data_IF_581145547204
#
_entry.id   IF_581145547204
#
_cell.length_a   1.000
_cell.length_b   1.000
_cell.length_c   1.000
_cell.angle_alpha   90.00
_cell.angle_beta   90.00
_cell.angle_gamma   90.00
#
_symmetry.space_group_name_H-M   'P 1'
#
loop_
_entity.id
_entity.type
_entity.pdbx_description
1 polymer ?
#
# COMPACT_ATOMS: atom_id res chain seq x y z
N UNK A 1 18.66 24.14 -45.90
CA UNK A 1 17.23 23.78 -45.93
C UNK A 1 17.56 22.16 -45.84
N UNK A 2 17.33 21.93 -43.91
CA UNK A 2 16.54 20.73 -43.93
C UNK A 2 16.96 20.34 -42.34
N UNK A 3 16.09 21.24 -41.66
CA UNK A 3 15.77 20.82 -39.85
C UNK A 3 14.95 19.31 -39.89
N UNK A 4 15.87 18.60 -39.60
CA UNK A 4 15.11 17.60 -38.96
C UNK A 4 14.90 17.71 -37.60
N UNK A 5 13.27 17.25 -37.46
CA UNK A 5 12.51 17.39 -36.51
C UNK A 5 13.34 16.51 -35.65
N UNK A 6 13.53 16.43 -34.32
CA UNK A 6 13.62 15.51 -33.52
C UNK A 6 12.80 15.27 -33.05
N UNK A 7 11.95 13.96 -32.97
CA UNK A 7 10.51 13.80 -32.34
C UNK A 7 11.16 13.66 -30.97
N UNK A 8 10.93 14.24 -30.19
CA UNK A 8 11.36 14.50 -28.30
C UNK A 8 10.74 13.00 -28.04
N UNK A 9 11.84 12.03 -27.54
CA UNK A 9 11.45 10.87 -26.54
C UNK A 9 10.35 11.48 -25.72
N UNK A 10 9.65 10.28 -25.38
CA UNK A 10 8.41 10.66 -24.11
C UNK A 10 9.52 11.15 -22.51
N UNK A 11 8.76 12.15 -22.59
CA UNK A 11 9.43 12.30 -20.84
C UNK A 11 8.88 11.65 -19.98
N UNK A 12 10.11 10.91 -19.71
CA UNK A 12 9.73 9.64 -18.32
C UNK A 12 9.68 10.27 -16.81
N UNK A 13 8.08 11.18 -16.54
CA UNK A 13 7.39 11.34 -15.64
C UNK A 13 7.15 10.26 -14.97
N UNK A 14 7.63 10.05 -13.27
CA UNK A 14 6.68 9.32 -12.59
C UNK A 14 5.53 9.76 -11.75
N UNK A 15 4.85 9.26 -11.56
CA UNK A 15 3.61 9.45 -10.85
C UNK A 15 3.24 9.76 -9.41
N UNK A 16 2.33 9.91 -8.31
CA UNK A 16 2.22 9.94 -7.41
C UNK A 16 2.68 8.72 -6.76
N UNK A 17 1.45 7.65 -7.74
CA UNK A 17 1.84 6.40 -7.51
C UNK A 17 3.12 5.44 -7.57
N UNK A 18 3.76 6.03 -8.33
CA UNK A 18 5.10 5.43 -8.81
C UNK A 18 6.13 5.90 -7.32
N UNK A 19 6.04 7.28 -7.05
CA UNK A 19 7.04 7.65 -6.22
C UNK A 19 6.42 6.94 -4.66
N UNK A 20 5.07 6.99 -4.36
CA UNK A 20 4.22 6.03 -3.25
C UNK A 20 4.73 4.98 -3.28
N UNK A 21 4.83 3.78 -4.42
CA UNK A 21 5.40 2.50 -4.56
C UNK A 21 6.69 2.68 -4.16
N UNK A 22 7.84 3.52 -4.74
CA UNK A 22 9.30 3.45 -4.39
C UNK A 22 9.26 3.78 -3.29
N UNK A 23 8.71 4.44 -2.56
CA UNK A 23 9.15 5.09 -0.90
C UNK A 23 8.78 3.19 -0.06
N UNK A 24 7.78 3.08 -0.52
CA UNK A 24 8.03 1.16 0.07
C UNK A 24 8.90 0.49 0.01
N UNK A 25 9.25 0.49 -1.44
CA UNK A 25 10.65 -0.62 -1.46
C UNK A 25 12.19 -0.69 -0.70
N UNK A 26 12.28 -1.40 0.02
CA UNK A 26 13.26 -1.96 0.26
C UNK A 26 14.28 -2.39 -0.27
N UNK A 27 15.33 -1.02 -0.64
CA UNK A 27 16.46 -1.49 -1.43
C UNK A 27 17.48 -2.79 -1.18
N UNK A 28 17.95 -3.22 -0.22
CA UNK A 28 18.76 -3.67 0.25
C UNK A 28 17.69 -5.02 0.30
N UNK A 29 16.38 -5.58 0.95
CA UNK A 29 15.69 -6.65 0.52
C UNK A 29 14.71 -7.33 -0.54
N UNK A 30 14.81 -5.96 -1.69
CA UNK A 30 14.17 -6.31 -2.91
C UNK A 30 12.97 -6.82 -2.46
N UNK A 31 12.42 -6.40 -1.28
CA UNK A 31 10.94 -6.30 -1.19
C UNK A 31 10.40 -5.27 -0.44
N UNK A 32 9.14 -4.83 -0.60
CA UNK A 32 8.21 -3.62 0.24
C UNK A 32 8.07 -4.07 1.51
N UNK A 33 7.98 -2.96 2.05
CA UNK A 33 7.75 -2.61 3.20
C UNK A 33 6.07 -2.71 3.58
N UNK A 34 5.94 -4.02 4.55
CA UNK A 34 4.49 -4.50 5.15
C UNK A 34 4.07 -3.33 5.30
N UNK A 35 2.51 -3.37 4.48
CA UNK A 35 1.13 -2.65 4.68
C UNK A 35 0.40 -2.85 4.75
N UNK A 36 -0.75 -3.41 5.57
CA UNK A 36 -1.88 -4.08 5.82
C UNK A 36 -2.95 -3.62 4.47
N UNK A 37 -3.48 -5.21 3.79
CA UNK A 37 -3.66 -4.84 2.40
C UNK A 37 -4.90 -3.39 2.19
N UNK A 38 -5.65 -3.29 2.95
CA UNK A 38 -6.54 -2.60 3.09
C UNK A 38 -6.13 -1.03 3.11
N UNK A 39 -5.15 -0.95 4.21
CA UNK A 39 -4.63 0.58 4.21
C UNK A 39 -3.80 0.66 2.74
N UNK A 40 -3.19 0.12 2.10
CA UNK A 40 -2.18 -0.07 1.14
C UNK A 40 -2.78 0.39 0.59
N UNK A 41 -4.17 -0.18 -0.20
CA UNK A 41 -5.21 -0.10 -1.31
C UNK A 41 -5.93 1.06 -1.10
N UNK A 42 -6.00 1.54 0.43
CA UNK A 42 -6.43 3.45 0.55
C UNK A 42 -5.43 3.96 0.39
N UNK A 43 -3.80 4.01 0.15
CA UNK A 43 -3.29 4.33 0.54
C UNK A 43 -2.97 5.27 -1.42
N UNK A 44 -2.62 3.84 -2.22
CA UNK A 44 -2.39 3.88 -3.59
C UNK A 44 -3.71 4.02 -3.99
N UNK A 45 -4.78 4.55 -4.22
CA UNK A 45 -5.92 4.85 -4.70
C UNK A 45 -5.88 6.66 -3.38
N UNK A 46 -5.74 6.72 -2.69
CA UNK A 46 -5.43 8.11 -2.24
C UNK A 46 -4.01 8.93 -3.08
N UNK A 47 -2.85 7.99 -3.42
CA UNK A 47 -1.91 8.33 -4.52
C UNK A 47 -2.49 8.49 -5.79
N UNK A 48 -3.12 7.91 -6.23
CA UNK A 48 -3.96 7.99 -7.79
C UNK A 48 -4.76 9.59 -7.23
N UNK A 49 -5.75 9.69 -6.47
CA UNK A 49 -6.36 11.14 -6.06
C UNK A 49 -5.21 11.74 -6.09
N UNK A 50 -4.27 11.65 -5.38
CA UNK A 50 -3.89 12.70 -5.43
C UNK A 50 -2.73 13.54 -6.71
N UNK A 51 -2.20 12.41 -7.80
CA UNK A 51 -2.13 13.13 -8.54
C UNK A 51 -2.96 13.61 -9.84
N UNK A 52 -4.72 12.95 -9.48
CA UNK A 52 -5.60 13.26 -10.30
C UNK A 52 -5.81 14.85 -9.99
N UNK A 53 -5.73 15.37 -8.69
CA UNK A 53 -5.86 16.64 -7.76
C UNK A 53 -4.30 17.50 -8.62
N UNK A 54 -3.46 17.27 -8.85
CA UNK A 54 -2.30 17.78 -9.39
C UNK A 54 -2.44 18.05 -11.02
N UNK A 55 -2.82 17.07 -11.35
CA UNK A 55 -3.39 17.57 -12.88
C UNK A 55 -4.12 18.24 -13.04
N UNK A 56 -4.90 18.64 -12.06
CA UNK A 56 -6.57 19.74 -11.95
C UNK A 56 -7.33 18.99 -12.87
N UNK A 57 -7.55 17.62 -12.54
CA UNK A 57 -8.36 16.63 -12.72
C UNK A 57 -9.75 16.95 -11.93
N UNK A 58 -9.60 16.24 -10.50
CA UNK A 58 -10.36 16.77 -9.06
C UNK A 58 -9.91 17.73 -8.04
N UNK A 59 -10.65 18.14 -7.65
CA UNK A 59 -10.42 19.14 -6.64
C UNK A 59 -10.96 18.48 -5.20
N UNK A 60 -10.28 18.76 -3.81
CA UNK A 60 -11.34 18.40 -2.79
C UNK A 60 -11.21 19.40 -1.65
N UNK A 61 -12.48 19.68 -0.69
CA UNK A 61 -12.54 20.67 0.25
C UNK A 61 -12.92 19.75 1.63
N UNK A 62 -13.30 20.00 2.48
CA UNK A 62 -13.57 19.58 3.99
C UNK A 62 -14.49 18.60 3.62
N UNK A 63 -15.56 18.98 2.85
CA UNK A 63 -16.74 18.51 2.95
C UNK A 63 -17.16 17.33 1.75
N UNK A 64 -16.73 17.42 0.44
CA UNK A 64 -16.72 16.80 -0.79
C UNK A 64 -15.09 16.78 -2.02
N UNK A 65 -15.30 15.81 -2.69
CA UNK A 65 -14.55 16.28 -3.94
C UNK A 65 -15.41 16.78 -5.30
N UNK A 66 -14.93 17.46 -5.93
CA UNK A 66 -15.01 18.20 -6.83
C UNK A 66 -14.58 17.54 -8.42
N UNK A 67 -15.33 17.42 -9.30
CA UNK A 67 -14.63 17.23 -10.27
C UNK A 67 -14.41 18.66 -11.34
N UNK A 68 -13.16 18.64 -11.84
CA UNK A 68 -13.15 19.59 -12.44
C UNK A 68 -13.07 19.47 -13.81
N UNK A 69 -12.19 18.38 -14.36
CA UNK A 69 -12.18 18.42 -15.28
C UNK A 69 -11.96 16.60 -16.04
N UNK A 70 -12.73 15.61 -16.52
CA UNK A 70 -13.08 14.52 -17.23
C UNK A 70 -12.37 13.75 -18.33
N UNK A 71 -11.59 14.86 -18.97
CA UNK A 71 -10.58 14.52 -19.72
C UNK A 71 -9.30 13.25 -19.27
N UNK A 72 -9.36 12.23 -19.69
CA UNK A 72 -8.96 10.96 -19.50
C UNK A 72 -7.17 11.14 -19.48
N UNK A 73 -6.57 11.06 -18.45
CA UNK A 73 -5.18 11.12 -18.50
C UNK A 73 -4.12 10.30 -19.33
N UNK A 74 -4.43 9.57 -19.79
CA UNK A 74 -4.19 8.31 -20.48
C UNK A 74 -2.76 7.64 -19.28
N UNK A 75 -3.61 7.19 -18.48
CA UNK A 75 -2.72 6.69 -17.42
C UNK A 75 -3.69 5.66 -16.86
N UNK A 76 -3.49 3.87 -17.23
CA UNK A 76 -3.99 3.21 -16.74
C UNK A 76 -4.44 3.11 -15.02
N UNK A 77 -3.55 3.50 -14.63
CA UNK A 77 -4.14 3.69 -12.94
C UNK A 77 -5.04 4.95 -12.66
N UNK A 78 -5.21 6.00 -13.25
CA UNK A 78 -5.94 7.05 -12.91
C UNK A 78 -7.27 6.98 -13.54
N UNK A 79 -7.25 6.82 -14.76
CA UNK A 79 -8.24 6.77 -15.81
C UNK A 79 -9.84 5.97 -14.78
N UNK A 80 -9.72 4.94 -14.69
CA UNK A 80 -11.12 4.05 -14.00
C UNK A 80 -10.98 4.51 -12.96
N UNK A 81 -9.84 5.38 -12.53
CA UNK A 81 -11.05 6.52 -10.99
C UNK A 81 -11.69 7.56 -11.27
N UNK A 82 -11.22 8.40 -11.92
CA UNK A 82 -11.65 9.35 -13.20
C UNK A 82 -13.02 9.23 -13.31
N UNK A 83 -13.16 8.19 -14.16
CA UNK A 83 -14.19 7.79 -14.90
C UNK A 83 -15.32 7.40 -13.61
N UNK A 84 -14.83 6.74 -12.08
CA UNK A 84 -16.06 6.53 -11.75
C UNK A 84 -16.33 7.72 -10.92
N UNK A 85 -15.33 8.48 -10.90
CA UNK A 85 -15.73 10.16 -10.11
C UNK A 85 -16.52 10.50 -11.35
N UNK A 86 -16.55 11.31 -12.95
CA UNK A 86 -17.43 11.29 -13.65
C UNK A 86 -18.90 10.66 -13.48
N UNK A 87 -18.87 10.09 -12.91
CA UNK A 87 -20.24 9.13 -13.85
C UNK A 87 -20.72 8.91 -12.41
N UNK A 88 -20.34 9.45 -11.13
CA UNK A 88 -21.46 9.68 -10.01
C UNK A 88 -22.32 10.88 -9.73
N UNK A 89 -23.57 10.88 -9.25
CA UNK A 89 -24.12 11.94 -9.53
C UNK A 89 -23.86 12.67 -7.99
N UNK A 90 -23.86 11.96 -7.14
CA UNK A 90 -23.75 12.29 -5.81
C UNK A 90 -22.70 13.48 -5.66
N UNK A 91 -23.07 13.86 -4.62
CA UNK A 91 -21.51 14.48 -4.05
C UNK A 91 -21.11 13.76 -2.48
N UNK A 92 -19.72 13.60 -2.98
CA UNK A 92 -19.41 12.82 -1.53
C UNK A 92 -17.80 13.13 -1.09
N UNK A 93 -17.32 12.73 -0.04
CA UNK A 93 -16.16 13.20 0.88
C UNK A 93 -14.78 12.40 -0.64
N UNK A 94 -13.60 13.05 0.22
CA UNK A 94 -12.49 12.20 -0.19
C UNK A 94 -12.25 10.94 0.41
N UNK A 95 -12.56 11.11 1.50
CA UNK A 95 -13.03 9.74 2.33
C UNK A 95 -13.99 8.53 2.04
N UNK A 96 -14.54 8.87 1.66
CA UNK A 96 -15.36 8.05 0.47
C UNK A 96 -15.36 7.05 -0.31
N UNK A 97 -14.38 8.32 -1.43
CA UNK A 97 -14.38 8.13 -2.42
C UNK A 97 -12.87 7.05 -2.55
N UNK A 98 -12.32 7.11 -1.27
CA UNK A 98 -10.74 6.57 -0.98
C UNK A 98 -11.33 5.45 -0.92
N UNK A 99 -12.36 4.95 0.40
CA UNK A 99 -12.86 3.95 0.72
C UNK A 99 -13.60 2.79 -0.58
N UNK A 100 -14.37 3.72 -1.23
CA UNK A 100 -14.90 2.79 -2.31
C UNK A 100 -14.42 2.13 -3.42
N UNK A 101 -13.12 3.02 -3.47
CA UNK A 101 -12.30 2.63 -4.90
C UNK A 101 -11.30 1.87 -4.20
N UNK A 102 -10.88 1.60 -2.99
CA UNK A 102 -9.80 0.82 -2.49
C UNK A 102 -9.65 -0.76 -2.90
N UNK A 103 -11.28 -1.30 -3.16
CA UNK A 103 -11.38 -2.55 -3.62
C UNK A 103 -10.27 -2.52 -5.56
N UNK A 104 -10.20 -1.47 -6.18
CA UNK A 104 -9.07 -1.06 -7.05
C UNK A 104 -7.45 -1.26 -7.05
N UNK A 105 -7.43 -1.09 -5.27
CA UNK A 105 -5.73 -1.10 -5.15
C UNK A 105 -4.70 -1.75 -5.69
N UNK A 106 -5.24 -3.33 -5.72
CA UNK A 106 -4.63 -4.37 -6.04
C UNK A 106 -3.88 -4.07 -7.88
N UNK A 107 -5.78 -3.86 -8.53
CA UNK A 107 -5.26 -3.49 -10.28
C UNK A 107 -4.31 -2.01 -10.35
N UNK A 108 -4.43 -1.05 -9.53
CA UNK A 108 -3.30 0.20 -9.55
C UNK A 108 -2.29 -0.55 -9.15
N UNK A 109 -1.88 -0.89 -8.29
CA UNK A 109 -0.42 -1.56 -7.23
C UNK A 109 0.16 -2.55 -8.78
N UNK A 110 -0.38 -2.99 -9.84
CA UNK A 110 0.08 -4.27 -10.65
C UNK A 110 0.30 -3.40 -11.54
N UNK A 111 -0.42 -2.28 -12.37
CA UNK A 111 -0.82 -1.53 -13.18
C UNK A 111 0.43 -0.54 -13.25
N UNK A 112 1.06 -0.18 -11.99
CA UNK A 112 2.32 0.77 -11.66
C UNK A 112 3.38 -0.31 -11.58
N UNK A 113 3.53 -1.02 -10.82
CA UNK A 113 4.49 -1.63 -10.73
C UNK A 113 5.45 -2.47 -12.63
N UNK A 114 4.06 -2.71 -13.32
CA UNK A 114 4.25 -2.69 -14.91
C UNK A 114 5.20 -1.62 -15.74
N UNK A 115 4.47 -0.83 -15.26
CA UNK A 115 4.49 0.76 -15.79
C UNK A 115 6.02 0.65 -15.20
N UNK A 116 6.60 0.64 -13.91
CA UNK A 116 8.04 0.88 -13.80
C UNK A 116 9.19 -0.13 -14.19
N UNK A 117 8.73 -1.25 -14.36
CA UNK A 117 9.36 -1.69 -15.29
C UNK A 117 9.70 -2.04 -16.55
N UNK A 118 8.48 -1.38 -17.35
CA UNK A 118 8.47 -0.96 -18.38
C UNK A 118 9.18 0.73 -18.57
N UNK A 119 9.56 1.38 -17.88
CA UNK A 119 10.22 2.28 -17.40
C UNK A 119 11.59 2.49 -17.25
N UNK A 120 12.10 1.02 -16.76
CA UNK A 120 12.81 0.41 -16.73
C UNK A 120 13.41 1.13 -15.11
N UNK A 121 12.89 1.16 -14.24
CA UNK A 121 13.18 2.11 -12.80
C UNK A 121 13.14 0.79 -12.10
N UNK A 122 12.53 -0.43 -12.21
CA UNK A 122 12.49 -1.76 -11.24
C UNK A 122 12.84 -2.80 -12.63
N UNK A 123 13.36 -3.61 -12.42
CA UNK A 123 13.48 -5.38 -12.91
C UNK A 123 12.53 -6.23 -11.71
N UNK A 124 12.21 -7.25 -12.42
CA UNK A 124 10.95 -8.32 -11.81
C UNK A 124 11.91 -8.75 -11.79
N UNK A 125 12.31 -10.39 -11.52
CA UNK A 125 12.73 -10.92 -10.91
C UNK A 125 11.65 -12.30 -11.13
N UNK A 126 12.40 -13.63 -11.41
CA UNK A 126 11.48 -14.76 -10.73
C UNK A 126 11.64 -14.93 -9.60
N UNK A 127 10.89 -14.95 -8.60
CA UNK A 127 10.30 -15.19 -7.65
C UNK A 127 9.36 -14.46 -7.16
N UNK A 128 8.97 -13.10 -7.60
CA UNK A 128 8.43 -12.21 -7.19
C UNK A 128 8.78 -11.18 -6.18
N UNK A 129 10.47 -10.69 -6.80
CA UNK A 129 10.70 -9.52 -6.18
C UNK A 129 11.23 -8.48 -7.13
N UNK A 130 11.46 -7.50 -7.21
CA UNK A 130 11.67 -6.58 -7.88
C UNK A 130 13.15 -5.32 -6.93
N UNK A 131 14.03 -5.24 -8.43
CA UNK A 131 15.01 -4.55 -7.43
C UNK A 131 15.23 -3.30 -8.39
N UNK A 132 15.72 -2.24 -8.20
CA UNK A 132 16.11 -1.11 -8.90
C UNK A 132 17.23 -1.05 -9.96
N UNK A 133 16.33 -0.91 -11.23
CA UNK A 133 16.96 -0.75 -12.44
C UNK A 133 17.93 0.23 -12.57
N UNK A 134 19.53 0.27 -12.07
CA UNK A 134 20.78 1.13 -12.31
C UNK A 134 20.59 1.89 -13.56
N UNK A 135 20.39 1.21 -14.75
CA UNK A 135 20.85 1.58 -16.23
C UNK A 135 19.90 2.24 -16.35
N UNK A 136 18.88 2.35 -15.73
CA UNK A 136 16.93 2.75 -16.66
C UNK A 136 16.90 4.34 -15.77
N UNK A 137 17.29 4.98 -15.13
CA UNK A 137 17.14 5.89 -14.28
C UNK A 137 18.20 7.13 -14.58
N UNK A 138 18.63 7.73 -16.11
CA UNK A 138 19.22 8.23 -16.44
C UNK A 138 18.24 9.92 -16.39
N UNK A 139 19.37 10.64 -15.01
CA UNK A 139 19.00 12.17 -15.25
C UNK A 139 18.69 13.03 -16.18
N UNK A 140 17.37 13.03 -17.09
CA UNK A 140 16.74 13.94 -17.63
C UNK A 140 16.04 15.10 -16.81
N UNK A 141 15.74 14.62 -15.64
CA UNK A 141 14.75 15.55 -14.87
C UNK A 141 15.25 16.20 -13.46
N UNK A 142 16.09 17.43 -13.62
CA UNK A 142 15.83 18.31 -12.53
C UNK A 142 17.67 17.91 -12.03
N UNK A 143 18.90 18.36 -12.72
CA UNK A 143 19.70 18.07 -12.52
C UNK A 143 20.51 17.65 -10.98
N UNK A 144 20.58 16.50 -10.91
CA UNK A 144 21.53 16.03 -10.08
C UNK A 144 21.80 14.13 -10.02
N UNK A 145 23.12 13.86 -10.08
CA UNK A 145 24.00 12.98 -9.74
C UNK A 145 23.75 11.54 -10.78
N UNK A 146 24.73 11.11 -11.91
CA UNK A 146 24.65 10.29 -12.58
C UNK A 146 24.49 8.73 -11.81
N UNK A 147 24.15 9.03 -10.37
CA UNK A 147 24.76 7.55 -9.69
C UNK A 147 23.50 7.15 -9.00
N UNK A 148 22.53 8.38 -8.51
CA UNK A 148 21.41 7.81 -7.50
C UNK A 148 20.07 6.84 -8.02
N UNK A 149 19.42 6.03 -7.60
CA UNK A 149 18.10 5.14 -8.23
C UNK A 149 16.95 6.59 -7.85
N UNK A 150 15.91 5.86 -8.87
CA UNK A 150 14.51 6.50 -8.65
C UNK A 150 14.09 6.50 -7.21
N UNK A 151 14.47 5.74 -6.41
CA UNK A 151 13.76 5.75 -5.39
C UNK A 151 14.41 6.23 -4.08
N UNK A 152 16.03 6.44 -3.84
CA UNK A 152 17.05 7.02 -3.16
C UNK A 152 16.51 8.57 -3.48
N UNK A 153 16.09 9.10 -4.63
CA UNK A 153 15.37 10.63 -4.71
C UNK A 153 14.61 10.90 -4.48
N UNK A 154 13.63 10.20 -4.25
CA UNK A 154 12.20 9.68 -3.77
C UNK A 154 12.65 10.02 -2.18
N UNK A 155 13.40 9.23 -1.60
CA UNK A 155 13.56 8.97 -0.33
C UNK A 155 14.46 10.28 0.49
N UNK A 156 15.67 10.76 -0.73
CA UNK A 156 16.18 11.86 -0.15
C UNK A 156 15.21 13.68 -0.06
N UNK A 157 14.65 13.64 -1.29
CA UNK A 157 13.69 14.69 -0.96
C UNK A 157 12.58 14.38 -0.14
N UNK A 158 12.41 13.23 0.65
CA UNK A 158 11.09 13.43 1.83
C UNK A 158 12.05 13.81 2.97
N UNK A 159 13.20 12.99 2.93
CA UNK A 159 13.97 13.01 4.33
C UNK A 159 14.86 14.10 4.33
N UNK A 160 14.73 15.34 3.49
CA UNK A 160 15.05 16.92 2.99
C UNK A 160 13.77 17.60 3.83
N UNK A 161 12.88 17.41 2.98
CA UNK A 161 11.38 17.84 4.03
C UNK A 161 10.85 17.37 5.31
N UNK A 162 11.22 16.14 6.17
CA UNK A 162 11.38 15.83 6.87
C UNK A 162 12.36 16.59 7.92
N UNK A 163 13.53 16.40 7.98
CA UNK A 163 14.65 16.43 9.22
C UNK A 163 14.98 18.31 8.45
N UNK A 164 14.99 19.20 7.29
CA UNK A 164 15.01 20.23 7.07
C UNK A 164 14.17 21.46 7.52
N UNK A 165 14.27 22.54 7.10
CA UNK A 165 13.50 23.78 7.01
C UNK A 165 12.71 24.16 6.35
N UNK A 166 12.69 23.38 5.11
CA UNK A 166 11.86 23.57 3.89
C UNK A 166 10.63 22.99 3.72
N UNK A 167 9.93 23.80 4.00
CA UNK A 167 8.24 23.22 3.19
C UNK A 167 8.00 21.77 1.92
N UNK A 168 7.51 21.20 2.02
CA UNK A 168 7.50 20.17 0.88
C UNK A 168 6.85 20.41 -0.39
N UNK A 169 7.33 20.29 -1.46
CA UNK A 169 6.35 19.95 -2.84
C UNK A 169 4.97 19.47 -2.05
N UNK A 170 3.60 20.03 -3.11
CA UNK A 170 2.60 19.49 -2.84
C UNK A 170 2.27 17.34 -2.49
N UNK A 171 3.14 17.55 -3.65
CA UNK A 171 3.56 15.55 -4.08
C UNK A 171 4.14 15.30 -3.58
N UNK A 172 5.30 15.82 -2.80
CA UNK A 172 6.09 15.12 -1.33
C UNK A 172 4.96 15.15 -0.06
N UNK A 173 4.13 16.29 0.29
CA UNK A 173 3.58 16.49 1.27
C UNK A 173 2.67 15.60 1.43
N UNK A 174 1.80 14.74 0.03
CA UNK A 174 0.86 13.50 0.26
C UNK A 174 1.49 12.14 0.40
N UNK A 175 2.94 12.15 -0.17
CA UNK A 175 3.70 11.01 -0.07
C UNK A 175 4.07 11.00 1.33
N UNK A 176 4.22 11.77 2.43
CA UNK A 176 4.45 11.64 3.59
C UNK A 176 3.47 11.67 4.76
N UNK A 177 1.92 12.05 4.29
CA UNK A 177 0.97 11.77 4.83
C UNK A 177 0.26 10.18 4.26
N UNK A 178 0.52 9.81 3.25
CA UNK A 178 -0.02 8.57 2.83
C UNK A 178 1.37 7.50 3.59
N UNK A 179 2.55 7.64 3.39
CA UNK A 179 3.52 7.19 4.26
C UNK A 179 3.16 7.43 5.82
N UNK A 180 2.93 8.17 6.31
CA UNK A 180 2.58 8.51 7.92
C UNK A 180 1.40 7.46 8.17
N UNK A 181 -0.32 7.97 7.41
CA UNK A 181 -0.73 6.84 7.71
C UNK A 181 -1.23 5.24 8.04
N UNK A 182 -0.02 4.72 6.73
CA UNK A 182 0.46 3.47 6.40
C UNK A 182 1.38 3.24 7.99
N UNK A 183 1.52 3.64 8.76
CA UNK A 183 2.56 3.37 9.63
C UNK A 183 4.04 2.65 9.45
N UNK A 184 4.71 3.11 8.18
CA UNK A 184 5.47 2.80 8.11
C UNK A 184 6.91 3.89 7.85
N UNK A 185 6.52 5.15 7.84
CA UNK A 185 7.50 6.50 7.70
C UNK A 185 8.48 6.31 8.98
N UNK A 186 7.99 6.05 9.96
CA UNK A 186 8.90 5.74 11.10
C UNK A 186 9.82 4.69 11.00
N UNK A 187 9.23 3.63 10.53
CA UNK A 187 10.38 2.50 9.69
C UNK A 187 11.39 2.98 8.49
N UNK A 188 11.25 3.49 7.32
CA UNK A 188 12.06 3.93 6.51
C UNK A 188 12.70 5.18 7.07
N UNK A 189 12.30 6.25 8.09
CA UNK A 189 13.48 7.21 8.32
C UNK A 189 14.02 7.44 9.16
N UNK A 190 13.56 6.14 10.26
CA UNK A 190 14.09 6.15 11.56
C UNK A 190 13.57 7.07 12.54
N UNK A 191 13.02 7.97 12.02
CA UNK A 191 12.30 9.30 12.68
C UNK A 191 12.29 9.21 14.44
N UNK A 192 13.27 10.20 14.95
CA UNK A 192 13.09 10.46 16.55
C UNK A 192 11.78 11.35 16.51
N UNK A 193 11.58 11.63 17.98
CA UNK A 193 10.48 12.40 18.46
C UNK A 193 10.35 14.01 17.80
N UNK A 194 11.26 14.54 17.55
CA UNK A 194 11.25 15.71 17.22
C UNK A 194 10.68 15.69 15.37
N UNK A 195 11.59 14.93 14.66
CA UNK A 195 10.76 14.37 13.31
C UNK A 195 9.76 13.98 13.50
N UNK A 196 9.04 13.18 14.23
CA UNK A 196 7.97 13.20 14.24
C UNK A 196 6.48 13.98 14.43
N UNK A 197 6.79 14.93 15.35
CA UNK A 197 6.10 16.53 15.71
C UNK A 197 6.50 17.16 13.97
N UNK A 198 7.33 17.22 13.81
CA UNK A 198 6.90 17.87 12.45
C UNK A 198 6.69 16.99 11.02
N UNK A 199 6.52 15.93 11.05
CA UNK A 199 5.55 15.13 10.13
C UNK A 199 4.25 15.55 10.56
N UNK A 200 3.91 15.36 11.89
CA UNK A 200 2.44 15.47 12.46
C UNK A 200 2.27 17.19 11.64
N UNK A 201 3.12 17.99 11.97
CA UNK A 201 2.63 19.47 11.19
C UNK A 201 2.61 19.12 9.76
N UNK A 202 3.58 18.74 9.02
CA UNK A 202 3.44 18.68 7.53
C UNK A 202 1.76 18.00 7.33
N UNK A 203 1.26 17.06 7.67
CA UNK A 203 0.28 16.25 7.46
C UNK A 203 -1.21 17.18 7.93
N UNK A 204 -0.94 18.11 8.82
CA UNK A 204 -1.98 19.13 9.09
C UNK A 204 -1.90 20.25 7.89
N UNK A 205 -0.69 20.59 7.24
CA UNK A 205 -1.17 21.72 5.64
C UNK A 205 -1.49 20.86 4.43
N UNK A 206 -1.34 19.84 4.44
CA UNK A 206 -2.42 18.97 3.24
C UNK A 206 -3.75 19.22 3.44
N UNK A 207 -4.94 19.30 2.61
CA UNK A 207 -6.05 18.95 2.99
C UNK A 207 -6.26 17.22 2.01
N UNK A 208 -5.58 17.19 1.49
CA UNK A 208 -6.05 15.81 0.25
C UNK A 208 -5.55 15.01 0.83
N UNK A 209 -4.43 14.61 1.47
CA UNK A 209 -3.29 13.99 2.74
C UNK A 209 -4.00 13.84 4.08
N UNK A 210 -4.74 14.66 4.37
CA UNK A 210 -5.52 14.63 5.63
C UNK A 210 -6.65 13.63 5.03
N UNK A 211 -7.54 13.79 4.35
CA UNK A 211 -8.71 13.52 3.92
C UNK A 211 -8.43 11.63 3.83
N UNK A 212 -7.34 11.45 3.10
CA UNK A 212 -7.11 10.22 2.66
C UNK A 212 -6.09 9.45 3.98
N UNK A 213 -5.44 10.27 5.31
CA UNK A 213 -5.47 9.55 6.25
C UNK A 213 -6.46 9.55 7.38
N UNK A 214 -7.34 10.25 7.23
CA UNK A 214 -8.54 9.95 8.15
C UNK A 214 -9.14 8.92 7.28
N UNK A 215 -9.25 8.15 5.87
CA UNK A 215 -9.80 7.08 5.52
C UNK A 215 -9.29 6.02 6.02
N UNK A 216 -7.72 6.22 6.49
CA UNK A 216 -7.13 4.88 6.68
C UNK A 216 -6.94 4.76 8.01
N UNK A 217 -7.14 5.67 9.13
CA UNK A 217 -7.14 5.80 10.06
C UNK A 217 -8.55 5.16 10.53
N UNK A 218 -9.80 5.96 10.12
CA UNK A 218 -10.65 5.72 10.43
C UNK A 218 -11.33 3.58 9.56
N UNK A 219 -10.83 3.53 8.86
CA UNK A 219 -10.83 2.20 8.44
C UNK A 219 -10.43 1.30 9.51
N UNK A 220 -9.66 1.43 10.28
CA UNK A 220 -9.15 1.03 11.33
C UNK A 220 -10.45 0.55 12.78
N UNK A 221 -10.98 2.09 12.54
CA UNK A 221 -11.84 2.37 13.91
C UNK A 221 -13.24 1.94 13.50
N UNK A 222 -13.85 1.64 11.88
CA UNK A 222 -15.05 1.32 11.64
C UNK A 222 -15.43 1.89 9.96
N UNK A 223 -14.85 1.52 9.20
CA UNK A 223 -14.86 1.77 7.44
C UNK A 223 -16.93 2.42 7.42
N UNK A 224 -16.53 3.15 6.66
CA UNK A 224 -18.27 3.73 6.29
C UNK A 224 -18.69 2.51 5.34
N UNK A 225 -18.11 2.47 4.59
CA UNK A 225 -18.33 1.22 3.14
C UNK A 225 -17.57 -0.36 3.50
N UNK A 226 -17.21 -0.45 4.31
CA UNK A 226 -16.56 -1.94 4.41
C UNK A 226 -17.68 -2.89 4.48
N UNK A 227 -18.63 -3.46 3.20
CA UNK A 227 -18.79 -4.96 3.22
C UNK A 227 -17.77 -5.87 3.14
N UNK A 228 -17.75 -6.41 4.17
CA UNK A 228 -17.08 -7.82 4.57
C UNK A 228 -17.72 -8.32 3.20
N UNK A 229 -17.00 -8.76 1.91
CA UNK A 229 -16.88 -9.46 0.95
C UNK A 229 -16.62 -10.95 1.33
N UNK A 230 -16.76 -11.16 2.40
CA UNK A 230 -17.08 -12.68 2.57
C UNK A 230 -18.47 -13.11 2.04
N UNK A 231 -18.14 -13.96 1.05
CA UNK A 231 -18.97 -14.41 0.10
C UNK A 231 -19.20 -15.77 1.29
N UNK A 232 -18.88 -15.86 1.83
CA UNK A 232 -19.01 -16.76 3.10
C UNK A 232 -18.89 -16.73 4.65
N UNK A 233 -19.61 -16.51 5.59
CA UNK A 233 -19.35 -16.48 6.99
C UNK A 233 -18.33 -17.30 7.49
N UNK A 234 -17.04 -17.10 7.77
CA UNK A 234 -16.01 -17.90 8.36
C UNK A 234 -16.87 -18.66 9.68
N UNK A 235 -16.67 -19.98 9.50
CA UNK A 235 -17.02 -21.14 10.40
C UNK A 235 -16.19 -20.75 11.93
N UNK A 236 -16.78 -20.87 12.92
CA UNK A 236 -16.71 -20.70 14.19
C UNK A 236 -16.50 -22.04 15.08
N UNK A 237 -15.25 -22.67 15.09
CA UNK A 237 -14.71 -23.89 16.23
C UNK A 237 -15.17 -23.60 17.13
N UNK A 238 -15.68 -24.66 18.04
CA UNK A 238 -16.78 -24.29 19.28
C UNK A 238 -15.70 -24.74 20.40
N UNK A 239 -15.07 -24.02 21.65
CA UNK A 239 -13.88 -24.45 22.55
C UNK A 239 -14.52 -25.93 23.13
N UNK A 240 -15.34 -26.11 23.15
CA UNK A 240 -15.77 -27.15 23.72
C UNK A 240 -15.12 -28.43 22.99
N UNK A 241 -15.05 -28.40 21.88
CA UNK A 241 -14.92 -29.74 20.06
C UNK A 241 -13.41 -29.60 20.56
N UNK A 242 -12.91 -28.31 20.60
CA UNK A 242 -11.20 -28.03 20.55
C UNK A 242 -10.79 -29.09 21.68
N UNK A 243 -11.09 -28.58 22.57
CA UNK A 243 -10.86 -29.35 23.64
C UNK A 243 -11.48 -30.68 23.59
N UNK A 244 -12.01 -31.40 23.40
CA UNK A 244 -12.13 -32.67 23.52
C UNK A 244 -11.49 -33.57 22.20
N UNK A 245 -10.62 -32.32 21.44
CA UNK A 245 -10.13 -32.94 20.21
C UNK A 245 -8.95 -34.28 20.37
N UNK A 246 -9.06 -35.26 20.60
CA UNK A 246 -7.59 -36.01 20.74
C UNK A 246 -6.42 -35.59 20.89
N UNK A 247 -6.45 -34.93 19.77
CA UNK A 247 -5.19 -34.15 19.31
C UNK A 247 -4.29 -33.36 20.50
N UNK A 248 -5.43 -32.59 20.74
CA UNK A 248 -5.27 -31.78 21.84
C UNK A 248 -4.68 -32.62 23.19
N UNK A 249 -5.42 -33.30 23.51
CA UNK A 249 -4.69 -34.34 24.86
C UNK A 249 -3.06 -35.25 24.58
N UNK A 250 -2.95 -35.31 23.04
CA UNK A 250 -1.59 -35.92 22.94
C UNK A 250 -0.83 -34.97 22.76
N UNK A 251 -1.05 -33.47 22.92
CA UNK A 251 -0.19 -32.49 22.60
C UNK A 251 0.47 -31.93 20.97
N UNK A 252 -0.46 -33.12 19.86
CA UNK A 252 0.03 -32.60 18.64
C UNK A 252 -0.83 -31.23 18.45
N UNK A 253 -0.44 -30.31 17.79
CA UNK A 253 -1.13 -29.10 17.65
C UNK A 253 -1.02 -29.60 15.92
N UNK A 254 -0.18 -29.92 14.96
CA UNK A 254 -0.17 -30.07 13.94
C UNK A 254 -1.16 -30.92 12.84
N UNK A 255 -1.13 -31.96 13.84
CA UNK A 255 -2.74 -32.53 13.79
C UNK A 255 -4.05 -32.32 14.11
N UNK A 256 -3.77 -31.70 15.21
CA UNK A 256 -5.10 -30.90 15.51
C UNK A 256 -5.75 -30.27 14.42
N UNK A 257 -4.53 -29.05 14.22
CA UNK A 257 -4.82 -27.86 13.00
C UNK A 257 -5.70 -28.84 11.89
N UNK A 258 -4.80 -29.75 11.50
CA UNK A 258 -5.14 -30.64 10.19
C UNK A 258 -6.36 -30.94 10.15
N UNK A 259 -6.70 -31.64 11.56
CA UNK A 259 -7.94 -32.09 11.27
C UNK A 259 -9.25 -30.89 11.29
N UNK A 260 -8.95 -29.83 11.91
CA UNK A 260 -10.10 -28.89 11.90
C UNK A 260 -9.99 -28.26 10.45
N UNK A 261 -8.61 -28.16 9.67
CA UNK A 261 -8.77 -27.67 8.40
C UNK A 261 -9.39 -28.51 7.25
N UNK A 262 -9.60 -29.48 7.69
CA UNK A 262 -10.48 -30.63 6.90
C UNK A 262 -12.16 -30.73 7.48
N UNK A 263 -12.43 -30.16 8.67
CA UNK A 263 -13.99 -30.39 8.97
C UNK A 263 -14.25 -28.76 8.59
N UNK A 264 -13.94 -27.93 8.81
CA UNK A 264 -14.09 -26.51 8.87
C UNK A 264 -13.55 -25.58 7.44
N UNK A 265 -13.00 -25.99 6.77
CA UNK A 265 -12.05 -25.44 5.95
C UNK A 265 -10.97 -24.74 5.92
N UNK A 266 -10.45 -24.25 5.02
CA UNK A 266 -8.83 -23.97 5.56
C UNK A 266 -8.65 -22.45 5.86
N UNK A 267 -10.03 -21.66 6.13
CA UNK A 267 -9.83 -20.62 7.19
C UNK A 267 -11.24 -20.86 8.21
N UNK A 268 -11.17 -20.40 9.52
CA UNK A 268 -11.69 -20.95 10.59
C UNK A 268 -11.49 -19.83 11.70
N UNK A 269 -12.90 -19.73 12.79
CA UNK A 269 -12.50 -19.11 13.72
C UNK A 269 -13.08 -19.52 14.90
N UNK A 270 -11.87 -19.26 16.00
CA UNK A 270 -11.79 -19.92 16.98
C UNK A 270 -12.10 -19.17 18.39
N UNK A 271 -13.17 -18.82 18.95
CA UNK A 271 -13.31 -18.19 20.04
C UNK A 271 -12.59 -18.24 21.63
N UNK A 272 -11.41 -17.50 21.39
CA UNK A 272 -10.87 -17.72 23.03
C UNK A 272 -11.58 -17.28 24.71
N UNK A 273 -11.99 -17.54 25.22
CA UNK A 273 -12.46 -17.38 26.60
C UNK A 273 -11.33 -16.06 27.03
N UNK A 274 -11.92 -14.94 27.23
CA UNK A 274 -11.58 -14.01 27.69
C UNK A 274 -10.17 -13.16 26.70
N UNK A 275 -10.18 -13.65 25.56
CA UNK A 275 -9.59 -12.52 24.36
C UNK A 275 -10.26 -12.47 23.29
N UNK A 276 -9.42 -11.60 22.06
CA UNK A 276 -10.06 -11.68 21.25
C UNK A 276 -10.25 -12.56 20.23
N UNK A 277 -11.50 -12.57 19.13
CA UNK A 277 -11.39 -13.55 17.65
C UNK A 277 -10.25 -13.69 17.01
N UNK A 278 -9.76 -15.22 16.73
CA UNK A 278 -8.64 -15.55 16.35
C UNK A 278 -9.30 -16.17 14.73
N UNK A 279 -9.12 -15.78 13.88
CA UNK A 279 -8.89 -16.17 12.67
C UNK A 279 -7.64 -17.11 12.25
N UNK A 280 -7.97 -18.49 12.16
CA UNK A 280 -6.91 -19.46 12.00
C UNK A 280 -6.54 -19.91 9.83
N UNK A 281 -5.51 -19.41 9.35
CA UNK A 281 -5.24 -19.96 8.35
C UNK A 281 -4.64 -21.42 7.96
N UNK A 282 -4.87 -22.20 7.78
CA UNK A 282 -4.85 -23.82 8.37
C UNK A 282 -4.84 -24.86 7.02
N UNK A 283 -4.23 -25.48 6.86
CA UNK A 283 -3.59 -27.00 5.85
C UNK A 283 -3.58 -26.68 4.38
N UNK A 284 -2.90 -27.60 4.07
CA UNK A 284 -1.85 -28.19 3.31
C UNK A 284 -2.11 -26.83 1.90
N UNK A 285 -3.17 -26.48 1.40
CA UNK A 285 -3.65 -25.51 0.06
C UNK A 285 -2.86 -24.15 0.37
N UNK A 286 -3.70 -23.60 2.06
CA UNK A 286 -3.54 -22.73 2.66
C UNK A 286 -1.48 -22.32 2.96
N UNK A 287 -1.32 -23.74 3.47
CA UNK A 287 0.11 -23.49 3.33
C UNK A 287 1.18 -22.90 1.93
N UNK A 288 0.55 -23.73 1.12
CA UNK A 288 1.54 -23.53 -0.44
C UNK A 288 0.70 -21.86 -0.64
N UNK A 289 -0.30 -21.47 -0.66
CA UNK A 289 -0.76 -20.04 -0.60
C UNK A 289 0.00 -19.14 -0.32
N UNK A 290 0.26 -19.61 1.77
CA UNK A 290 0.88 -18.88 2.24
C UNK A 290 2.68 -18.15 2.08
N UNK A 291 3.42 -19.76 1.80
CA UNK A 291 4.25 -19.69 1.09
C UNK A 291 4.71 -18.76 -0.46
N UNK A 292 3.84 -18.81 -1.12
CA UNK A 292 3.93 -17.75 -2.10
C UNK A 292 3.23 -16.52 -1.69
N UNK A 293 1.92 -16.00 -1.18
CA UNK A 293 1.69 -14.75 -1.23
C UNK A 293 1.89 -14.41 -0.03
N UNK A 294 2.36 -15.33 1.28
CA UNK A 294 1.99 -14.66 2.46
C UNK A 294 2.90 -13.40 3.34
N UNK A 295 3.83 -13.53 2.69
CA UNK A 295 4.71 -11.89 2.64
C UNK A 295 3.97 -10.62 1.90
N UNK A 296 2.47 -10.61 1.07
CA UNK A 296 1.94 -9.88 0.76
C UNK A 296 1.17 -9.48 1.25
N UNK A 297 0.33 -10.41 1.74
CA UNK A 297 -1.31 -10.70 2.24
C UNK A 297 -1.16 -10.65 3.96
N UNK A 298 -0.15 -11.40 4.39
CA UNK A 298 -0.20 -11.51 6.00
C UNK A 298 1.22 -10.98 6.76
N UNK A 299 0.22 -10.09 7.62
CA UNK A 299 1.70 -9.31 8.70
C UNK A 299 1.58 -10.37 10.01
N UNK A 300 2.48 -10.86 10.27
CA UNK A 300 3.03 -11.25 11.86
C UNK A 300 3.35 -10.05 12.35
N UNK A 301 2.75 -9.74 13.60
CA UNK A 301 2.78 -8.83 14.42
C UNK A 301 4.28 -9.08 15.09
N UNK A 302 5.13 -9.84 14.83
CA UNK A 302 6.13 -10.19 15.25
C UNK A 302 7.32 -10.56 13.43
N UNK A 303 7.69 -9.96 12.90
CA UNK A 303 8.25 -10.57 12.19
C UNK A 303 9.87 -11.21 12.37
N UNK A 304 9.86 -12.52 12.38
CA UNK A 304 10.77 -13.10 13.04
C UNK A 304 11.94 -13.36 12.27
N UNK A 305 12.46 -11.93 11.90
CA UNK A 305 13.97 -11.90 11.56
C UNK A 305 14.80 -12.64 12.90
N UNK A 306 14.44 -12.69 13.95
CA UNK A 306 15.15 -13.67 15.03
C UNK A 306 14.84 -15.32 14.89
N UNK A 307 14.02 -15.78 14.09
CA UNK A 307 13.69 -17.01 14.48
C UNK A 307 14.83 -17.78 13.45
N UNK A 308 15.08 -17.69 12.50
CA UNK A 308 16.18 -18.41 11.79
C UNK A 308 17.66 -17.89 12.38
N UNK A 309 17.80 -17.61 13.34
CA UNK A 309 18.99 -17.08 14.03
C UNK A 309 18.90 -18.15 15.33
N UNK A 310 17.48 -18.04 15.73
CA UNK A 310 17.37 -19.26 16.96
C UNK A 310 17.02 -20.58 17.08
N UNK A 311 16.81 -21.47 14.98
CA UNK A 311 16.46 -22.38 15.12
C UNK A 311 18.09 -22.47 13.81
N UNK A 312 18.60 -21.98 13.47
CA UNK A 312 20.04 -22.51 12.63
C UNK A 312 20.65 -23.06 13.06
#
# INVERSE_FOLDING_TARGET
>A
MSSATGAAAPTKTLTLVDEFLLTLLNEDAGYFHQVPGWDLNCAVVGAAMGELSLRSRIDTDVESLILLDDTPTGDPALDPILEKIANEPSRHSAQYWVERLAIRGESIIDATLERLVLLKVLEHHDGGFWTLARAGWQANLRGQADDETAAEFVKTRISRAIFGEELPDPGDAIIISLTNACDVLRLIFQLDDEAAARVEHLCKIDLIGRAIADAITDSVAGPLLRRSTFAKAIPVVSLIKLLRNPHVRRGNLPALFASLAEEYGPVFQIKVPFGQRMIFLCGPRTNRWVHRHGRMYLRARDYLEEFEKVYG
#
